data_IF_252092652753
#
_entry.id   IF_252092652753
#
_cell.length_a   1.000
_cell.length_b   1.000
_cell.length_c   1.000
_cell.angle_alpha   90.00
_cell.angle_beta   90.00
_cell.angle_gamma   90.00
#
_symmetry.space_group_name_H-M   'P 1'
#
loop_
_entity.id
_entity.type
_entity.pdbx_description
1 polymer ?
#
# COMPACT_ATOMS: atom_id res chain seq x y z
N UNK A 1 -11.59 -12.76 -12.13
CA UNK A 1 -10.61 -11.87 -12.08
C UNK A 1 -10.58 -11.22 -10.72
N UNK A 2 -9.38 -11.53 -10.56
CA UNK A 2 -9.29 -11.36 -8.23
C UNK A 2 -9.05 -9.62 -8.70
N UNK A 3 -9.74 -8.50 -8.92
CA UNK A 3 -9.14 -7.20 -8.26
C UNK A 3 -8.11 -7.23 -7.25
N UNK A 4 -8.71 -7.54 -6.14
CA UNK A 4 -7.83 -7.50 -4.72
C UNK A 4 -7.01 -7.65 -4.84
N UNK A 5 -6.59 -9.45 -5.42
CA UNK A 5 -4.95 -9.67 -5.62
C UNK A 5 -4.22 -8.74 -6.70
N UNK A 6 -4.98 -7.86 -7.58
CA UNK A 6 -4.35 -7.41 -8.51
C UNK A 6 -3.81 -6.16 -7.82
N UNK A 7 -4.04 -5.64 -6.79
CA UNK A 7 -4.56 -4.85 -5.93
C UNK A 7 -2.57 -4.88 -4.93
N UNK A 8 -2.84 -5.58 -4.44
CA UNK A 8 -2.01 -6.42 -3.12
C UNK A 8 -0.78 -6.70 -4.23
N UNK A 9 -0.71 -6.99 -5.09
CA UNK A 9 0.69 -7.54 -6.19
C UNK A 9 1.43 -6.33 -6.73
N UNK A 10 0.21 -5.09 -7.24
CA UNK A 10 0.96 -3.84 -7.61
C UNK A 10 1.82 -3.06 -6.28
N UNK A 11 1.11 -3.43 -5.26
CA UNK A 11 1.81 -2.91 -3.89
C UNK A 11 3.37 -3.09 -3.80
N UNK A 12 2.80 -4.67 -3.29
CA UNK A 12 4.13 -5.31 -2.89
C UNK A 12 5.06 -5.48 -3.76
N UNK A 13 4.99 -5.57 -5.61
CA UNK A 13 5.95 -5.31 -6.42
C UNK A 13 6.69 -3.83 -6.20
N UNK A 14 5.69 -2.84 -5.86
CA UNK A 14 6.30 -1.68 -5.69
C UNK A 14 7.58 -1.23 -4.99
N UNK A 15 6.95 -2.17 -3.68
CA UNK A 15 8.22 -2.16 -2.34
C UNK A 15 9.26 -2.92 -3.00
N UNK A 16 9.05 -3.86 -3.83
CA UNK A 16 10.40 -4.74 -4.10
C UNK A 16 11.07 -3.95 -4.78
N UNK A 17 10.58 -3.04 -5.43
CA UNK A 17 11.36 -2.26 -6.36
C UNK A 17 12.32 -1.27 -5.00
N UNK A 18 11.48 -0.85 -4.68
CA UNK A 18 11.92 0.43 -3.27
C UNK A 18 12.14 -0.07 -2.01
N UNK A 19 12.78 -1.19 -1.67
CA UNK A 19 13.25 -1.64 -0.94
C UNK A 19 15.04 -1.95 -0.39
N UNK A 20 14.85 -1.45 -1.03
CA UNK A 20 16.84 -0.65 -1.36
C UNK A 20 17.23 0.89 -0.71
N UNK A 21 15.95 1.57 -0.49
CA UNK A 21 15.83 2.68 -0.06
C UNK A 21 15.88 3.33 1.66
N UNK A 22 15.52 2.03 2.63
CA UNK A 22 15.56 2.51 3.79
C UNK A 22 17.32 2.76 4.32
N UNK A 23 18.06 2.52 4.00
CA UNK A 23 19.26 3.07 4.03
C UNK A 23 19.29 4.31 4.70
N UNK A 24 18.93 4.59 6.11
CA UNK A 24 19.40 5.82 7.03
C UNK A 24 20.55 6.25 7.14
N UNK A 25 20.14 7.32 6.14
CA UNK A 25 21.28 8.64 6.16
C UNK A 25 21.92 8.67 7.62
N UNK A 26 22.56 8.07 8.18
CA UNK A 26 24.05 9.25 9.25
C UNK A 26 25.56 9.54 8.11
N UNK A 27 25.39 10.49 8.25
CA UNK A 27 26.36 10.89 7.33
C UNK A 27 27.66 11.33 8.44
N UNK A 28 27.98 10.03 8.69
CA UNK A 28 29.12 9.80 9.50
C UNK A 28 31.19 9.46 8.67
N UNK A 29 31.23 10.98 9.10
CA UNK A 29 32.87 11.18 8.54
C UNK A 29 34.33 9.78 8.68
N UNK A 30 35.21 10.47 8.47
CA UNK A 30 36.14 9.38 8.37
C UNK A 30 36.87 9.39 9.44
N UNK A 31 36.86 8.86 10.62
CA UNK A 31 38.28 8.65 11.61
C UNK A 31 38.42 7.46 11.85
N UNK A 32 39.75 7.04 12.12
CA UNK A 32 40.17 5.78 12.26
C UNK A 32 40.41 5.12 13.58
N UNK A 33 39.38 3.90 13.69
CA UNK A 33 40.49 2.60 14.61
C UNK A 33 39.21 1.57 14.51
N UNK A 34 40.18 0.17 14.43
CA UNK A 34 39.63 -0.96 14.21
C UNK A 34 39.17 -1.97 15.62
N UNK A 35 38.10 -1.17 16.39
CA UNK A 35 37.66 -2.01 17.51
C UNK A 35 36.42 -3.07 17.45
N UNK A 36 36.58 -4.03 17.14
CA UNK A 36 36.26 -5.38 16.63
C UNK A 36 34.57 -4.57 17.82
N UNK A 37 33.88 -4.54 16.78
CA UNK A 37 32.13 -4.94 17.68
C UNK A 37 31.34 -5.77 16.80
N UNK A 38 31.02 -7.17 17.46
CA UNK A 38 30.43 -8.23 16.27
C UNK A 38 29.54 -7.71 16.12
N UNK A 39 29.26 -7.06 14.60
CA UNK A 39 27.83 -6.90 14.13
C UNK A 39 27.23 -8.16 13.97
N UNK A 40 26.45 -8.80 14.89
CA UNK A 40 24.95 -9.66 15.16
C UNK A 40 24.72 -9.38 13.27
N UNK A 41 24.59 -10.53 12.38
CA UNK A 41 23.85 -10.27 11.33
C UNK A 41 22.07 -9.85 11.63
N UNK A 42 22.12 -8.51 11.25
CA UNK A 42 20.63 -7.89 11.28
C UNK A 42 20.02 -9.15 10.82
N UNK A 43 19.47 -9.75 11.13
CA UNK A 43 18.30 -10.45 10.18
C UNK A 43 17.41 -9.64 9.93
N UNK A 44 17.46 -9.06 8.02
CA UNK A 44 16.91 -8.38 7.18
C UNK A 44 15.33 -9.79 7.51
N UNK A 45 14.67 -9.24 8.60
CA UNK A 45 13.14 -9.51 8.90
C UNK A 45 12.65 -8.70 7.40
N UNK A 46 11.94 -9.33 6.74
CA UNK A 46 11.18 -8.58 5.39
C UNK A 46 10.81 -7.48 6.43
N UNK A 47 11.04 -6.22 6.03
CA UNK A 47 10.00 -5.20 6.71
C UNK A 47 8.31 -5.24 6.29
N UNK A 48 8.11 -4.81 7.56
CA UNK A 48 6.66 -5.13 6.76
C UNK A 48 5.94 -4.24 6.06
N UNK A 49 4.99 -4.49 4.46
CA UNK A 49 5.24 -3.78 3.74
C UNK A 49 4.73 -2.76 3.83
N UNK A 50 5.25 -1.35 4.14
CA UNK A 50 5.06 -0.02 4.38
C UNK A 50 3.88 0.31 3.26
N UNK A 51 2.65 -0.18 3.39
CA UNK A 51 1.61 0.02 1.76
C UNK A 51 1.06 1.63 1.92
N UNK A 52 1.20 2.48 3.08
CA UNK A 52 0.45 3.74 3.14
C UNK A 52 2.00 4.32 2.39
N UNK A 53 2.80 4.11 2.70
CA UNK A 53 4.35 5.11 2.43
C UNK A 53 4.24 4.74 0.63
N UNK A 54 4.18 3.55 0.31
CA UNK A 54 4.19 3.31 -1.88
C UNK A 54 3.11 3.95 -1.75
N UNK A 55 1.63 3.80 -1.19
CA UNK A 55 0.54 4.58 -1.72
C UNK A 55 0.84 6.13 -2.18
N UNK A 56 1.42 6.80 -1.01
CA UNK A 56 1.64 8.17 -0.31
C UNK A 56 2.96 8.63 -1.43
N UNK A 57 3.47 7.87 -1.96
CA UNK A 57 4.44 8.28 -2.99
C UNK A 57 4.07 8.31 -4.15
N UNK A 58 3.13 6.81 -4.49
CA UNK A 58 2.39 6.48 -6.27
C UNK A 58 1.85 7.94 -6.42
N UNK A 59 0.94 8.12 -5.20
CA UNK A 59 0.26 9.54 -5.49
C UNK A 59 0.57 10.52 -5.27
N UNK A 60 1.91 11.03 -5.09
CA UNK A 60 3.08 12.61 -5.03
C UNK A 60 3.65 12.43 -6.53
N UNK A 61 3.84 11.32 -7.54
CA UNK A 61 3.93 10.67 -8.47
C UNK A 61 3.48 11.33 -9.23
N UNK A 62 1.92 10.76 -9.01
CA UNK A 62 0.68 11.32 -9.89
C UNK A 62 0.49 12.68 -9.84
N UNK A 63 0.34 13.31 -10.88
CA UNK A 63 -0.07 14.55 -11.02
C UNK A 63 -1.61 14.96 -10.58
N UNK A 64 -2.59 14.15 -10.42
CA UNK A 64 -3.67 14.13 -10.18
C UNK A 64 -3.57 14.30 -8.30
N UNK A 65 -4.70 14.63 -7.75
CA UNK A 65 -4.83 14.49 -6.46
C UNK A 65 -5.64 13.68 -6.09
N UNK A 66 -5.10 12.39 -5.71
CA UNK A 66 -6.18 11.04 -5.78
C UNK A 66 -6.27 10.73 -4.62
N UNK A 67 -7.61 10.65 -4.16
CA UNK A 67 -7.95 10.49 -2.76
C UNK A 67 -8.53 8.76 -2.04
N UNK A 68 -6.87 8.01 -2.58
CA UNK A 68 -7.28 6.65 -2.13
C UNK A 68 -7.37 6.20 -1.00
N UNK A 69 -7.41 6.84 0.12
CA UNK A 69 -7.57 6.60 1.39
C UNK A 69 -9.58 6.77 1.67
N UNK A 70 -10.07 7.33 1.01
CA UNK A 70 -11.22 7.33 1.20
C UNK A 70 -12.16 6.47 0.04
N UNK A 71 -11.80 6.56 -1.38
CA UNK A 71 -12.13 6.14 -2.76
C UNK A 71 -10.96 5.41 -2.84
N UNK A 72 -11.90 4.46 -3.39
CA UNK A 72 -11.27 3.04 -4.04
C UNK A 72 -10.88 3.41 -5.74
N UNK A 73 -11.69 4.43 -5.86
CA UNK A 73 -11.72 4.99 -7.80
C UNK A 73 -9.59 4.98 -8.30
N UNK A 74 -9.95 6.32 -7.11
CA UNK A 74 -8.65 6.77 -7.11
C UNK A 74 -7.22 6.22 -6.60
N UNK A 75 -7.43 4.94 -5.49
CA UNK A 75 -6.60 3.49 -5.88
C UNK A 75 -6.36 2.92 -6.87
N UNK A 76 -7.38 2.58 -7.53
CA UNK A 76 -7.48 1.92 -8.85
C UNK A 76 -6.48 2.91 -9.42
N UNK A 77 -7.38 4.00 -9.95
CA UNK A 77 -6.55 5.07 -10.95
C UNK A 77 -5.15 4.69 -10.47
N UNK A 78 -4.27 5.20 -9.32
CA UNK A 78 -3.19 5.24 -8.90
C UNK A 78 -1.87 4.32 -9.17
N UNK A 79 -2.71 2.69 -9.12
CA UNK A 79 -2.36 1.58 -9.38
C UNK A 79 -2.34 1.32 -10.64
N UNK A 80 -3.01 2.40 -11.72
CA UNK A 80 -3.12 1.76 -13.58
C UNK A 80 -3.70 0.64 -13.43
N UNK A 81 -5.24 0.45 -13.00
CA UNK A 81 -6.10 -0.43 -12.47
C UNK A 81 -7.20 0.03 -13.66
N UNK A 82 -8.19 -1.20 -14.17
CA UNK A 82 -9.31 -0.63 -14.33
C UNK A 82 -10.22 -0.15 -12.94
N UNK A 83 -11.00 1.12 -13.52
CA UNK A 83 -11.56 1.96 -12.46
C UNK A 83 -13.33 2.21 -12.55
N UNK A 84 -13.23 1.38 -13.66
CA UNK A 84 -14.83 1.26 -13.58
C UNK A 84 -16.09 0.92 -12.79
N UNK A 85 -16.91 0.82 -12.81
CA UNK A 85 -18.16 0.73 -12.11
C UNK A 85 -18.36 -0.70 -12.20
N UNK A 86 -17.78 -1.49 -13.48
CA UNK A 86 -17.94 -3.04 -12.96
C UNK A 86 -16.63 -3.54 -12.55
N UNK A 87 -15.51 -3.46 -12.33
CA UNK A 87 -14.28 -3.41 -11.87
C UNK A 87 -14.63 -2.98 -10.03
N UNK A 88 -15.16 -1.93 -9.76
CA UNK A 88 -15.72 -1.85 -8.44
C UNK A 88 -16.82 -2.61 -7.47
N UNK A 89 -17.58 -3.23 -8.85
CA UNK A 89 -18.59 -4.20 -8.55
C UNK A 89 -18.48 -5.89 -7.92
N UNK A 90 -17.56 -6.25 -9.18
CA UNK A 90 -16.62 -7.34 -9.30
C UNK A 90 -15.55 -7.27 -7.76
N UNK A 91 -15.13 -6.10 -7.11
CA UNK A 91 -14.42 -6.24 -6.34
C UNK A 91 -15.53 -5.70 -4.71
N UNK A 92 -16.66 -5.66 -4.64
CA UNK A 92 -17.59 -5.31 -3.89
C UNK A 92 -18.12 -6.46 -4.14
N UNK A 93 -18.00 -7.89 -4.81
CA UNK A 93 -18.65 -8.77 -4.52
C UNK A 93 -17.70 -10.21 -3.98
N UNK A 94 -16.14 -9.69 -4.61
CA UNK A 94 -15.46 -10.51 -3.80
C UNK A 94 -14.91 -10.16 -2.11
N UNK A 95 -15.20 -8.65 -1.55
CA UNK A 95 -15.31 -8.60 -0.54
C UNK A 95 -16.06 -8.95 0.26
N UNK A 96 -17.59 -9.20 -0.33
CA UNK A 96 -18.73 -9.57 0.32
C UNK A 96 -19.26 -8.10 0.57
N UNK A 97 -19.39 -7.32 -0.20
CA UNK A 97 -20.08 -6.06 0.37
C UNK A 97 -21.34 -6.10 -0.31
N UNK A 98 -22.71 -5.93 1.41
CA UNK A 98 -23.99 -6.48 1.30
C UNK A 98 -24.67 -4.97 1.53
N UNK A 99 -23.92 -3.92 1.02
CA UNK A 99 -24.52 -2.39 0.99
C UNK A 99 -25.25 -2.43 0.00
N UNK A 100 -25.40 -0.46 -0.32
CA UNK A 100 -26.54 -0.48 -1.62
C UNK A 100 -25.54 -0.38 -2.37
N UNK A 101 -25.84 -0.86 -3.94
CA UNK A 101 -25.21 -0.49 -5.12
C UNK A 101 -25.22 0.54 -5.86
N UNK A 102 -26.61 1.30 -5.37
CA UNK A 102 -26.48 2.68 -6.43
C UNK A 102 -25.70 3.65 -5.33
N UNK A 103 -25.84 3.47 -4.02
CA UNK A 103 -24.53 4.62 -3.38
C UNK A 103 -23.80 4.44 -3.46
N UNK A 104 -22.95 5.08 -4.50
CA UNK A 104 -21.77 4.67 -5.54
C UNK A 104 -20.88 5.42 -3.94
N UNK A 105 -21.33 6.05 -3.61
CA UNK A 105 -20.19 7.30 -2.40
C UNK A 105 -19.84 6.12 -0.80
N UNK A 106 -21.17 5.43 -0.64
CA UNK A 106 -20.79 5.02 0.56
C UNK A 106 -20.33 3.59 -0.10
N UNK A 107 -20.58 3.11 -1.01
CA UNK A 107 -19.91 1.94 -1.81
C UNK A 107 -18.41 1.73 -1.77
N UNK A 108 -18.05 3.39 -2.13
CA UNK A 108 -16.43 3.58 -2.64
C UNK A 108 -15.97 4.03 -1.20
N UNK A 109 -16.39 4.23 -0.19
CA UNK A 109 -16.11 4.49 0.93
C UNK A 109 -15.16 2.80 1.63
N UNK A 110 -16.37 2.43 1.98
CA UNK A 110 -16.83 1.01 2.18
C UNK A 110 -15.83 0.30 1.57
N UNK A 111 -15.57 0.02 0.48
CA UNK A 111 -14.41 -0.68 -0.27
C UNK A 111 -13.22 -0.35 -0.06
N UNK A 112 -13.04 0.96 -0.23
CA UNK A 112 -11.34 1.69 0.50
C UNK A 112 -10.87 1.23 1.77
N UNK A 113 -11.81 0.98 2.55
CA UNK A 113 -11.49 0.69 3.90
C UNK A 113 -11.15 -1.07 4.14
N UNK A 114 -12.21 -1.42 3.35
CA UNK A 114 -11.84 -3.00 3.60
C UNK A 114 -10.84 -3.64 2.70
N UNK A 115 -10.60 -3.15 1.72
CA UNK A 115 -9.04 -3.31 0.90
C UNK A 115 -8.47 -3.08 1.88
N UNK A 116 -8.15 -1.80 2.68
CA UNK A 116 -7.03 -1.79 3.74
C UNK A 116 -6.54 -2.65 4.50
N UNK A 117 -7.89 -2.76 5.36
CA UNK A 117 -7.90 -4.11 6.34
C UNK A 117 -7.52 -5.28 5.63
N UNK A 118 -7.55 -5.93 4.06
CA UNK A 118 -7.39 -7.04 3.74
C UNK A 118 -6.05 -6.99 3.62
N UNK A 119 -5.08 -5.73 3.10
CA UNK A 119 -4.00 -5.26 2.75
C UNK A 119 -3.23 -5.43 4.21
N UNK A 120 -3.83 -4.61 5.21
CA UNK A 120 -3.21 -5.49 6.57
C UNK A 120 -2.81 -6.79 6.95
N UNK A 121 -3.81 -7.60 6.64
CA UNK A 121 -3.53 -8.60 7.02
C UNK A 121 -2.95 -9.63 5.74
N UNK A 122 -2.55 -9.28 4.77
CA UNK A 122 -1.36 -9.63 4.20
C UNK A 122 0.03 -9.13 4.23
N UNK A 123 -0.26 -8.59 5.54
CA UNK A 123 1.19 -8.02 5.94
C UNK A 123 1.88 -6.60 5.49
N UNK A 124 0.78 -5.69 4.95
CA UNK A 124 0.98 -4.99 4.34
C UNK A 124 0.88 -3.92 6.26
N UNK A 125 1.53 -2.66 6.37
CA UNK A 125 1.37 -1.83 7.26
C UNK A 125 0.56 -0.17 6.71
N UNK A 126 -0.82 -0.64 7.26
CA UNK A 126 -1.28 0.51 7.26
C UNK A 126 -1.41 1.47 7.82
N UNK A 127 -1.88 2.77 7.84
CA UNK A 127 -1.88 3.89 8.99
C UNK A 127 -3.06 3.23 9.91
N UNK A 128 -3.14 3.68 10.79
CA UNK A 128 -3.72 2.88 12.43
C UNK A 128 -5.12 3.77 12.17
N UNK A 129 -4.89 5.49 11.72
CA UNK A 129 -6.62 5.75 10.99
C UNK A 129 -7.39 5.65 10.23
N UNK A 130 -6.89 4.59 9.57
CA UNK A 130 -7.81 3.81 8.99
C UNK A 130 -8.21 2.40 9.34
N UNK A 131 -8.22 2.21 10.52
CA UNK A 131 -8.67 1.21 11.23
C UNK A 131 -9.81 0.80 11.97
#
# INVERSE_FOLDING_TARGET
MNIFENIVNKIFKHESAHADTTTQQVPNSPLANPQASTAQPATTQAAPVNVEQILTKMASENSQKLSWQTSIVDLLKLLGLDSSLTARKQLAQELKYHGDLNDTAKMNTWLSQQVMMKLANNGGKVPADLH
#
